data_IF_822904955276
#
_entry.id   IF_822904955276
#
_cell.length_a   1.000
_cell.length_b   1.000
_cell.length_c   1.000
_cell.angle_alpha   90.00
_cell.angle_beta   90.00
_cell.angle_gamma   90.00
#
_symmetry.space_group_name_H-M   'P 1'
#
loop_
_entity.id
_entity.type
_entity.pdbx_description
1 polymer ?
#
# COMPACT_ATOMS: atom_id res chain seq x y z
N UNK A 1 -18.94 6.20 13.63
CA UNK A 1 -18.24 6.88 14.01
C UNK A 1 -17.67 7.78 14.63
N UNK A 2 -18.92 8.88 14.70
CA UNK A 2 -18.46 10.50 15.26
C UNK A 2 -17.07 11.43 14.94
N UNK A 3 -16.57 11.18 13.61
CA UNK A 3 -16.01 11.87 12.70
C UNK A 3 -16.92 12.42 12.31
N UNK A 4 -16.21 14.09 12.34
CA UNK A 4 -17.03 15.62 11.37
C UNK A 4 -16.35 15.56 10.40
N UNK A 5 -17.05 16.01 9.17
CA UNK A 5 -16.41 16.23 7.51
C UNK A 5 -15.48 17.03 7.74
N UNK A 6 -15.31 17.71 8.75
CA UNK A 6 -13.17 18.54 8.70
C UNK A 6 -12.81 17.82 9.53
N UNK A 7 -12.80 16.99 9.89
CA UNK A 7 -11.53 15.90 10.73
C UNK A 7 -11.66 14.84 9.74
N UNK A 8 -11.89 14.34 8.83
CA UNK A 8 -12.24 13.45 7.85
C UNK A 8 -10.99 13.77 6.63
N UNK A 9 -11.35 15.59 6.03
CA UNK A 9 -10.84 16.10 4.85
C UNK A 9 -9.61 16.39 5.73
N UNK A 10 -9.17 16.75 7.44
CA UNK A 10 -8.26 17.01 7.86
C UNK A 10 -6.87 15.68 7.97
N UNK A 11 -7.82 14.37 8.19
CA UNK A 11 -7.23 13.50 8.26
C UNK A 11 -6.92 12.84 6.74
N UNK A 12 -7.52 13.15 5.71
CA UNK A 12 -6.83 13.05 4.28
C UNK A 12 -5.93 13.99 3.63
N UNK A 13 -6.04 15.21 4.00
CA UNK A 13 -4.88 15.91 3.86
C UNK A 13 -3.81 15.82 4.74
N UNK A 14 -3.98 15.28 6.05
CA UNK A 14 -2.35 14.75 6.93
C UNK A 14 -1.75 13.85 5.90
N UNK A 15 -2.47 12.71 5.42
CA UNK A 15 -2.45 11.45 4.87
C UNK A 15 -1.44 11.86 3.62
N UNK A 16 -1.93 12.81 2.78
CA UNK A 16 -0.91 13.09 1.88
C UNK A 16 0.35 13.95 2.09
N UNK A 17 0.74 14.81 3.05
CA UNK A 17 1.57 15.57 3.35
C UNK A 17 2.35 14.15 3.74
N UNK A 18 2.27 13.64 4.84
CA UNK A 18 2.79 12.58 5.13
C UNK A 18 3.30 11.16 3.94
N UNK A 19 2.53 11.25 3.53
CA UNK A 19 2.55 9.67 2.15
C UNK A 19 3.80 10.70 1.44
N UNK A 20 4.03 12.07 1.19
CA UNK A 20 4.75 12.41 0.35
C UNK A 20 6.30 12.27 0.95
N UNK A 21 6.16 12.92 2.26
CA UNK A 21 7.11 13.07 3.30
C UNK A 21 8.06 11.87 2.86
N UNK A 22 7.19 10.72 3.26
CA UNK A 22 7.50 9.10 3.73
C UNK A 22 8.08 8.90 1.51
N UNK A 23 7.57 9.40 1.17
CA UNK A 23 8.00 8.87 -0.49
C UNK A 23 9.73 9.42 -0.92
N UNK A 24 9.95 10.73 -0.44
CA UNK A 24 11.13 11.37 -0.69
C UNK A 24 11.99 10.72 0.51
N UNK A 25 11.75 10.20 1.31
CA UNK A 25 12.62 9.36 1.97
C UNK A 25 13.30 8.03 1.72
N UNK A 26 12.34 7.13 1.27
CA UNK A 26 12.15 6.02 0.76
C UNK A 26 12.85 6.11 -0.44
N UNK A 27 12.63 7.20 -1.37
CA UNK A 27 13.62 7.44 -2.64
C UNK A 27 15.05 7.72 -2.44
N UNK A 28 15.64 8.66 -1.10
CA UNK A 28 17.11 8.81 -0.75
C UNK A 28 17.47 7.66 -0.25
N UNK A 29 16.86 6.57 0.78
CA UNK A 29 17.28 5.53 1.02
C UNK A 29 17.55 4.69 -0.24
N UNK A 30 16.58 4.55 -0.94
CA UNK A 30 16.50 3.77 -1.79
C UNK A 30 18.06 4.00 -3.01
N UNK A 31 18.28 5.57 -3.63
CA UNK A 31 19.36 5.55 -3.88
C UNK A 31 20.81 5.83 -3.42
N UNK A 32 20.95 5.69 -2.16
CA UNK A 32 21.77 5.43 -1.21
C UNK A 32 22.00 3.91 -1.07
N UNK A 33 21.25 3.00 -0.94
CA UNK A 33 21.34 1.78 -0.49
C UNK A 33 20.94 0.58 -1.64
N UNK A 34 20.67 0.93 -2.77
CA UNK A 34 19.97 -0.06 -3.82
C UNK A 34 18.91 -1.02 -3.75
N UNK A 35 18.87 -1.35 -2.44
CA UNK A 35 18.11 -2.77 -1.91
C UNK A 35 16.22 -2.16 -1.92
N UNK A 36 16.08 -2.40 -3.46
CA UNK A 36 14.72 -2.42 -3.79
C UNK A 36 13.51 -3.58 -3.18
N UNK A 37 14.31 -4.94 -3.25
CA UNK A 37 13.31 -5.59 -2.17
C UNK A 37 13.41 -5.65 -0.97
N UNK A 38 14.24 -5.40 -0.48
CA UNK A 38 13.85 -4.90 0.95
C UNK A 38 13.05 -4.12 1.49
N UNK A 39 13.06 -3.00 0.79
CA UNK A 39 11.53 -2.08 1.05
C UNK A 39 10.40 -2.45 0.19
N UNK A 40 10.17 -3.36 -0.94
CA UNK A 40 9.34 -3.47 -0.80
C UNK A 40 8.83 -4.93 -0.18
N UNK A 41 9.61 -5.34 0.65
CA UNK A 41 9.43 -6.48 1.76
C UNK A 41 8.71 -6.06 2.80
N UNK A 42 9.65 -4.87 2.82
CA UNK A 42 9.15 -4.09 4.97
C UNK A 42 7.53 -3.46 4.29
N UNK A 43 7.40 -2.45 3.55
CA UNK A 43 6.33 -2.01 3.25
C UNK A 43 5.14 -2.73 2.57
N UNK A 44 5.57 -4.55 2.18
CA UNK A 44 4.65 -5.52 2.46
C UNK A 44 4.12 -6.43 3.51
N UNK A 45 4.64 -6.35 4.37
CA UNK A 45 4.95 -7.11 5.78
C UNK A 45 4.19 -5.84 6.48
N UNK A 46 4.30 -4.76 6.54
CA UNK A 46 4.30 -3.55 7.54
C UNK A 46 2.48 -2.84 6.62
N UNK A 47 2.56 -3.28 5.75
CA UNK A 47 1.13 -2.47 5.09
C UNK A 47 0.01 -4.28 6.24
N UNK A 48 0.82 -5.29 6.26
CA UNK A 48 -0.31 -6.46 6.51
C UNK A 48 -0.46 -6.07 7.71
N UNK A 49 0.53 -6.08 8.37
CA UNK A 49 0.13 -5.50 10.20
C UNK A 49 -0.49 -4.37 10.21
N UNK A 50 -0.25 -3.39 9.95
CA UNK A 50 -0.91 -2.61 10.00
C UNK A 50 -2.44 -2.16 9.96
N UNK A 51 -2.98 -3.19 8.92
CA UNK A 51 -4.41 -3.56 8.25
C UNK A 51 -4.90 -4.42 9.37
N UNK A 52 -3.87 -5.52 9.61
CA UNK A 52 -4.53 -6.18 11.31
C UNK A 52 -4.92 -5.68 12.60
N UNK A 53 -3.83 -4.25 12.55
CA UNK A 53 -4.20 -3.57 13.64
C UNK A 53 -5.05 -2.60 13.97
N UNK A 54 -5.60 -2.10 12.30
CA UNK A 54 -6.84 -1.46 12.00
C UNK A 54 -7.91 -1.90 12.64
N UNK A 55 -8.14 -3.54 12.48
CA UNK A 55 -9.59 -3.86 13.19
C UNK A 55 -10.08 -3.84 14.60
N UNK A 56 -8.46 -4.12 15.58
CA UNK A 56 -8.29 -3.13 17.22
C UNK A 56 -8.86 -1.98 16.99
N UNK A 57 -8.41 -0.90 16.30
CA UNK A 57 -8.59 0.36 16.31
C UNK A 57 -9.81 0.81 15.90
N UNK A 58 -10.33 0.08 15.36
CA UNK A 58 -11.63 0.34 14.67
C UNK A 58 -12.94 -0.23 15.90
N UNK A 59 -12.52 -1.20 16.33
CA UNK A 59 -13.70 -1.78 17.64
C UNK A 59 -13.61 -1.09 18.65
N UNK A 60 -12.41 -0.37 19.03
CA UNK A 60 -12.17 0.83 20.30
C UNK A 60 -12.85 1.73 19.98
N UNK A 61 -13.49 1.76 19.09
CA UNK A 61 -14.03 3.14 18.77
C UNK A 61 -13.41 4.66 19.13
N UNK A 62 -12.39 4.50 19.67
CA UNK A 62 -11.36 5.45 19.54
C UNK A 62 -10.41 6.31 18.75
N UNK A 63 -10.93 7.49 18.37
CA UNK A 63 -10.81 8.59 17.09
C UNK A 63 -9.40 8.41 16.82
N UNK A 64 -8.53 9.02 18.00
CA UNK A 64 -7.20 9.16 18.28
C UNK A 64 -6.17 7.88 17.55
N UNK A 65 -6.97 6.61 18.11
CA UNK A 65 -6.22 5.40 17.72
C UNK A 65 -6.37 5.21 16.25
N UNK A 66 -7.90 5.30 15.43
CA UNK A 66 -8.05 5.16 14.39
C UNK A 66 -7.11 5.90 13.58
N UNK A 67 -7.23 7.33 14.02
CA UNK A 67 -6.17 8.65 13.49
C UNK A 67 -4.98 8.33 13.22
N UNK A 68 -3.99 7.79 14.41
CA UNK A 68 -2.85 7.14 14.11
C UNK A 68 -2.47 5.99 13.23
N UNK A 69 -3.43 5.29 13.45
CA UNK A 69 -3.50 3.79 12.41
C UNK A 69 -3.46 3.88 11.37
N UNK A 70 -4.18 5.05 10.58
CA UNK A 70 -4.34 5.50 9.37
C UNK A 70 -3.06 6.15 9.06
N UNK A 71 -2.94 6.86 9.74
CA UNK A 71 -1.63 7.73 9.37
C UNK A 71 -0.10 7.10 9.08
N UNK A 72 0.42 6.02 10.47
CA UNK A 72 0.89 4.62 10.29
C UNK A 72 0.99 4.27 8.70
N UNK A 73 -0.43 3.68 8.55
CA UNK A 73 -0.72 2.96 7.34
C UNK A 73 -0.29 3.89 5.89
N UNK A 74 -0.71 4.57 5.85
CA UNK A 74 -0.08 5.73 5.07
C UNK A 74 1.03 5.73 4.65
N UNK A 75 2.38 5.56 5.65
CA UNK A 75 3.66 5.64 5.69
C UNK A 75 4.20 4.78 4.95
N UNK A 76 3.66 3.46 5.82
CA UNK A 76 4.27 2.11 4.99
C UNK A 76 3.61 1.93 3.16
N UNK A 77 2.16 2.36 2.77
CA UNK A 77 2.24 2.15 1.33
C UNK A 77 2.18 2.69 0.94
N UNK A 78 2.46 4.01 1.20
CA UNK A 78 2.42 5.49 0.00
C UNK A 78 3.80 5.02 -0.99
N UNK A 79 4.75 5.24 -0.33
CA UNK A 79 6.06 4.74 -0.40
C UNK A 79 6.51 3.46 -1.57
N UNK A 80 5.80 2.35 -1.33
CA UNK A 80 5.41 1.53 -2.36
C UNK A 80 5.14 1.86 -3.46
N UNK A 81 4.59 2.44 -4.31
CA UNK A 81 4.09 3.21 -5.56
C UNK A 81 5.71 3.23 -6.03
N UNK A 82 6.14 4.40 -5.97
CA UNK A 82 7.55 4.93 -6.58
C UNK A 82 8.79 3.42 -6.42
N UNK A 83 9.03 2.81 -5.38
CA UNK A 83 9.76 2.02 -5.21
C UNK A 83 9.52 0.54 -5.63
N UNK A 84 8.62 0.37 -6.34
CA UNK A 84 7.60 -0.94 -6.69
C UNK A 84 8.15 -0.22 -8.49
N UNK A 85 7.92 0.68 -8.49
CA UNK A 85 8.33 1.75 -10.04
C UNK A 85 9.78 1.20 -10.10
N UNK A 86 10.85 1.86 -9.75
CA UNK A 86 11.90 1.69 -9.62
C UNK A 86 12.47 0.54 -9.35
N UNK A 87 12.16 -0.49 -9.10
CA UNK A 87 12.25 -2.07 -9.01
C UNK A 87 12.00 -2.53 -10.30
N UNK A 88 10.95 -2.75 -10.83
CA UNK A 88 10.34 -3.13 -11.96
C UNK A 88 11.20 -2.78 -13.26
N UNK A 89 11.69 -1.93 -13.26
CA UNK A 89 12.35 -0.72 -14.06
C UNK A 89 14.25 -1.62 -13.97
N UNK A 90 14.17 -1.90 -13.23
CA UNK A 90 15.55 -2.66 -13.06
C UNK A 90 15.52 -4.14 -13.52
N UNK A 91 14.65 -4.57 -13.33
CA UNK A 91 14.24 -6.13 -13.46
C UNK A 91 14.23 -6.51 -14.46
N UNK A 92 13.35 -5.11 -15.69
CA UNK A 92 12.80 -5.49 -17.02
C UNK A 92 13.93 -4.92 -18.28
N UNK A 93 15.43 -4.32 -17.61
CA UNK A 93 16.15 -4.10 -17.94
C UNK A 93 16.44 -4.68 -19.36
N UNK A 94 16.33 -4.79 -20.81
CA UNK A 94 16.94 -3.05 -21.45
C UNK A 94 15.90 -2.50 -22.17
N UNK A 95 14.36 -2.92 -21.66
CA UNK A 95 12.90 -2.70 -21.78
C UNK A 95 12.78 -1.26 -21.71
N UNK A 96 12.40 -0.39 -22.40
CA UNK A 96 11.97 1.68 -21.94
C UNK A 96 11.22 1.18 -20.32
N UNK A 97 11.59 2.04 -19.48
CA UNK A 97 10.77 2.45 -18.32
C UNK A 97 9.78 2.51 -18.79
N UNK A 98 9.47 3.99 -19.16
CA UNK A 98 8.09 4.41 -19.85
C UNK A 98 6.89 2.90 -19.84
N UNK A 99 7.61 2.56 -20.71
CA UNK A 99 6.76 0.97 -21.23
C UNK A 99 6.52 0.54 -19.57
N UNK A 100 7.05 0.01 -19.58
CA UNK A 100 7.38 -0.51 -17.91
C UNK A 100 6.12 -0.14 -17.14
N UNK A 101 6.23 1.29 -16.20
CA UNK A 101 5.72 1.68 -15.87
C UNK A 101 4.36 1.87 -16.44
N UNK A 102 3.93 1.83 -17.47
CA UNK A 102 2.52 2.23 -17.92
C UNK A 102 2.43 0.67 -17.49
N UNK A 103 2.56 -0.31 -18.03
CA UNK A 103 2.35 -1.59 -17.62
C UNK A 103 1.41 -1.51 -16.24
N UNK A 104 2.48 -1.26 -15.59
CA UNK A 104 2.22 -1.64 -13.95
C UNK A 104 1.12 -0.61 -13.32
N UNK A 105 0.79 0.77 -13.95
CA UNK A 105 -0.21 1.20 -13.30
C UNK A 105 -1.07 0.90 -13.75
N UNK A 106 -1.68 0.55 -14.92
CA UNK A 106 -2.22 -0.04 -15.85
C UNK A 106 -3.21 -1.11 -15.09
N UNK A 107 -2.38 -1.73 -14.69
CA UNK A 107 -2.44 -3.26 -13.90
C UNK A 107 -2.98 -2.63 -12.63
N UNK A 108 -2.73 -2.34 -12.10
CA UNK A 108 -2.69 -1.60 -10.48
C UNK A 108 -4.47 -1.36 -10.50
N UNK A 109 -4.53 -0.35 -11.43
CA UNK A 109 -5.69 0.59 -11.65
C UNK A 109 -6.86 -0.14 -12.09
N UNK A 110 -7.03 -1.55 -12.47
CA UNK A 110 -7.88 -2.33 -13.41
C UNK A 110 -7.71 -3.30 -11.72
N UNK A 111 -6.77 -3.77 -11.25
CA UNK A 111 -6.86 -4.79 -9.92
C UNK A 111 -7.86 -3.44 -8.55
N UNK A 112 -7.12 -2.15 -8.51
CA UNK A 112 -7.82 -1.05 -7.93
C UNK A 112 -9.32 -1.15 -8.08
N UNK A 113 -9.88 -1.56 -9.20
CA UNK A 113 -11.17 -0.95 -10.11
C UNK A 113 -11.89 -2.82 -9.17
N UNK A 114 -11.33 -3.67 -9.45
CA UNK A 114 -11.90 -4.57 -9.10
C UNK A 114 -12.30 -4.76 -7.61
N UNK A 115 -11.29 -4.52 -6.77
CA UNK A 115 -11.19 -4.70 -5.43
C UNK A 115 -12.25 -3.42 -4.77
N UNK A 116 -12.29 -2.18 -5.34
CA UNK A 116 -13.36 -1.68 -4.88
C UNK A 116 -15.09 -2.19 -5.14
N UNK A 117 -15.13 -2.84 -6.67
CA UNK A 117 -16.75 -3.02 -6.62
C UNK A 117 -16.41 -4.55 -5.72
N UNK A 118 -15.75 -5.17 -5.30
CA UNK A 118 -15.42 -6.28 -4.34
C UNK A 118 -16.09 -5.70 -2.82
N UNK A 119 -15.09 -4.71 -2.65
CA UNK A 119 -15.15 -4.14 -1.40
C UNK A 119 -16.91 -3.52 -0.86
N UNK A 120 -17.36 -2.79 -2.01
CA UNK A 120 -18.80 -2.24 -1.93
C UNK A 120 -19.68 -3.11 -2.17
N UNK A 121 -19.51 -4.64 -2.62
CA UNK A 121 -20.89 -5.66 -2.97
C UNK A 121 -20.50 -5.94 -1.57
N UNK A 122 -19.43 -6.47 -1.01
CA UNK A 122 -19.51 -7.21 0.78
C UNK A 122 -19.76 -6.08 1.75
N UNK A 123 -19.38 -4.76 1.44
CA UNK A 123 -20.38 -3.81 2.24
C UNK A 123 -21.74 -4.06 2.43
N UNK A 124 -22.33 -4.57 1.18
CA UNK A 124 -23.89 -4.16 0.92
C UNK A 124 -24.44 -5.96 1.37
N UNK A 125 -23.50 -6.90 1.55
CA UNK A 125 -24.22 -8.21 1.87
C UNK A 125 -25.01 -8.22 3.02
N UNK A 126 -25.35 -8.01 4.06
CA UNK A 126 -25.97 -8.26 4.96
C UNK A 126 -26.72 -6.66 5.60
N UNK A 127 -27.98 -6.37 5.01
CA UNK A 127 -28.95 -5.57 5.51
C UNK A 127 -29.37 -5.21 6.64
N UNK A 128 -29.24 -6.32 7.95
CA UNK A 128 -30.07 -7.16 8.82
C UNK A 128 -28.98 -6.45 9.92
N UNK A 129 -27.74 -6.52 9.38
CA UNK A 129 -26.29 -5.98 10.60
C UNK A 129 -25.42 -5.23 9.70
N UNK A 130 -25.89 -3.74 9.29
CA UNK A 130 -24.87 -2.80 8.57
C UNK A 130 -23.56 -2.99 9.66
N UNK A 131 -23.39 -3.61 11.15
CA UNK A 131 -22.38 -2.94 11.89
C UNK A 131 -21.50 -4.28 10.84
N UNK A 132 -21.76 -5.12 10.76
CA UNK A 132 -20.51 -6.53 9.86
C UNK A 132 -20.17 -6.15 8.68
N UNK A 133 -20.66 -5.56 7.87
CA UNK A 133 -20.25 -5.13 6.63
C UNK A 133 -19.03 -4.38 6.66
N UNK A 134 -18.69 -3.40 7.55
CA UNK A 134 -17.24 -2.88 7.82
C UNK A 134 -16.02 -4.14 8.09
N UNK A 135 -16.51 -4.78 8.76
CA UNK A 135 -15.73 -5.81 9.33
C UNK A 135 -15.30 -6.86 8.30
N UNK A 136 -16.11 -7.20 7.46
CA UNK A 136 -16.10 -8.30 5.94
C UNK A 136 -14.90 -7.14 5.06
N UNK A 137 -15.37 -5.80 4.96
CA UNK A 137 -14.23 -5.11 4.06
C UNK A 137 -13.23 -5.12 4.49
N UNK A 138 -12.86 -5.01 5.78
CA UNK A 138 -11.15 -5.19 6.59
C UNK A 138 -10.94 -6.45 6.24
N UNK A 139 -11.67 -7.45 6.60
CA UNK A 139 -10.80 -8.79 5.95
C UNK A 139 -10.62 -9.04 4.80
N UNK A 140 -11.49 -8.68 3.44
CA UNK A 140 -11.08 -8.66 2.33
C UNK A 140 -9.50 -7.57 1.96
N UNK A 141 -9.30 -6.40 2.26
CA UNK A 141 -8.20 -5.75 2.45
C UNK A 141 -6.92 -6.33 3.15
N UNK A 142 -7.22 -7.04 4.42
CA UNK A 142 -6.24 -7.71 5.17
C UNK A 142 -5.74 -9.32 4.24
N UNK A 143 -6.78 -10.08 3.97
CA UNK A 143 -6.42 -10.90 2.64
C UNK A 143 -5.72 -10.48 1.39
N UNK A 144 -5.92 -9.40 0.82
CA UNK A 144 -5.11 -8.80 -0.22
C UNK A 144 -3.40 -8.54 0.33
N UNK A 145 -3.17 -7.93 1.58
CA UNK A 145 -2.14 -7.16 2.08
C UNK A 145 -1.55 -8.91 2.56
N UNK A 146 -2.29 -9.49 2.67
CA UNK A 146 -1.40 -10.88 3.31
C UNK A 146 -0.86 -11.89 2.05
N UNK A 147 -1.56 -11.81 0.66
CA UNK A 147 -1.11 -12.15 -0.16
C UNK A 147 -0.42 -11.40 -1.22
N UNK A 148 -0.06 -10.15 -0.89
CA UNK A 148 1.15 -9.48 -1.27
C UNK A 148 2.63 -9.36 -0.44
N UNK A 149 1.86 -9.68 0.98
CA UNK A 149 3.64 -10.38 1.89
C UNK A 149 3.84 -11.44 0.93
N UNK A 150 3.06 -12.38 1.17
CA UNK A 150 3.53 -13.63 0.66
C UNK A 150 4.37 -13.49 -0.52
N UNK A 151 3.72 -12.73 -1.74
CA UNK A 151 4.19 -12.55 -2.85
C UNK A 151 5.85 -11.99 -3.03
N UNK A 152 5.77 -10.88 -2.02
CA UNK A 152 7.11 -10.09 -2.22
C UNK A 152 7.94 -10.84 -1.49
N UNK A 153 8.09 -11.84 -0.79
CA UNK A 153 8.63 -12.77 -0.41
C UNK A 153 9.44 -13.97 -1.39
N UNK A 154 8.70 -14.03 -2.19
CA UNK A 154 8.64 -15.03 -3.51
C UNK A 154 9.66 -14.30 -4.64
N UNK A 155 9.71 -12.96 -4.74
CA UNK A 155 10.55 -12.31 -5.68
C UNK A 155 12.01 -13.06 -5.30
N UNK A 156 12.86 -12.59 -6.23
CA UNK A 156 14.38 -12.16 -6.27
C UNK A 156 14.70 -11.42 -6.50
N UNK A 157 16.15 -10.52 -6.23
CA UNK A 157 16.83 -9.55 -6.58
C UNK A 157 17.25 -9.78 -7.75
N UNK A 158 17.11 -9.47 -9.01
CA UNK A 158 17.94 -9.66 -10.32
C UNK A 158 18.44 -7.91 -10.83
N UNK A 159 19.34 -7.40 -10.29
CA UNK A 159 19.26 -5.92 -10.69
C UNK A 159 20.59 -5.51 -11.96
N UNK A 160 19.78 -6.10 -13.21
CA UNK A 160 20.26 -6.30 -14.14
C UNK A 160 20.76 -4.85 -14.76
N UNK A 161 20.23 -3.49 -14.75
CA UNK A 161 20.51 -2.50 -15.11
C UNK A 161 22.10 -2.13 -14.35
N UNK A 162 22.01 -2.09 -13.09
CA UNK A 162 23.23 -1.91 -12.18
C UNK A 162 24.47 -2.88 -12.30
N UNK A 163 23.96 -4.00 -12.70
CA UNK A 163 25.13 -4.94 -13.21
C UNK A 163 25.79 -4.36 -14.28
N UNK A 164 25.04 -4.01 -15.56
CA UNK A 164 25.33 -3.88 -16.34
C UNK A 164 25.86 -2.30 -17.08
N UNK A 165 25.95 -1.25 -15.97
CA UNK A 165 26.44 -0.41 -16.09
C UNK A 165 27.88 -0.62 -15.06
N UNK A 166 28.07 -1.11 -14.50
CA UNK A 166 29.34 -1.71 -13.80
C UNK A 166 30.65 -2.48 -14.78
N UNK A 167 30.07 -2.65 -15.33
CA UNK A 167 30.89 -3.60 -16.45
C UNK A 167 31.03 -2.34 -17.37
#
# INVERSE_FOLDING_TARGET
MGFTEAEISGLGALIIIVGVFTSMVAGILLNKYHKYLLMVRISAIGSFVINSVAIYSFSTKNKLLIAINIIIGAMAIIPIIPVGIDFAAELTFPYQETVVTGFILMSAQAFGFFLSIATLQVLLVDPEKPAMGPVYAMGLLIGCAFLASISSLTIKEDLRRIDFTRE
#
